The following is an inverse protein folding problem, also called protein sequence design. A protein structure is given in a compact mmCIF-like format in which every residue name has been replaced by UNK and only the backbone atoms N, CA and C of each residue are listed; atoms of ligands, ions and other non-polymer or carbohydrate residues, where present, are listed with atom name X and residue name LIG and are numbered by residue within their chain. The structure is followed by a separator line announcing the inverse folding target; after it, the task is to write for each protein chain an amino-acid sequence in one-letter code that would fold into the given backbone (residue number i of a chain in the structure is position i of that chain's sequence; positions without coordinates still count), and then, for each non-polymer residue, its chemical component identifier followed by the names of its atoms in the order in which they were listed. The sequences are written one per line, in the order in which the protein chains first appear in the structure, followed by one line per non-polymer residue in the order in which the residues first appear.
data_IF_371786662075
#
_entry.id   IF_371786662075
#
_cell.length_a   1.000
_cell.length_b   1.000
_cell.length_c   1.000
_cell.angle_alpha   90.00
_cell.angle_beta   90.00
_cell.angle_gamma   90.00
#
_symmetry.space_group_name_H-M   'P 1'
#
loop_
_entity.id
_entity.type
_entity.pdbx_description
1 polymer ?
#
# COMPACT_ATOMS: atom_id res chain seq x y z
N UNK A 1 7.12 10.83 24.51
CA UNK A 1 8.53 10.17 24.13
C UNK A 1 8.96 9.15 22.94
N UNK A 2 8.44 7.73 23.74
CA UNK A 2 8.90 6.69 23.16
C UNK A 2 8.63 6.82 21.58
N UNK A 3 7.88 7.20 20.81
CA UNK A 3 7.55 6.86 19.76
C UNK A 3 8.39 8.02 18.98
N UNK A 4 8.41 8.91 19.28
CA UNK A 4 9.76 10.26 18.20
C UNK A 4 10.99 9.58 18.46
N UNK A 5 11.30 9.05 19.92
CA UNK A 5 12.75 8.64 19.83
C UNK A 5 12.68 6.90 19.22
N UNK A 6 11.98 5.96 18.74
CA UNK A 6 11.98 4.70 18.21
C UNK A 6 11.98 4.76 16.63
N UNK A 7 11.02 6.24 16.34
CA UNK A 7 10.86 6.78 14.89
C UNK A 7 12.32 7.32 14.51
N UNK A 8 13.15 7.78 15.82
CA UNK A 8 13.75 8.83 15.16
C UNK A 8 15.40 7.35 14.83
N UNK A 9 15.52 6.62 15.80
CA UNK A 9 16.33 5.62 16.02
C UNK A 9 16.25 4.85 14.73
N UNK A 10 14.89 4.55 14.02
CA UNK A 10 15.11 3.54 13.08
C UNK A 10 14.84 4.27 11.49
N UNK A 11 15.38 6.00 11.85
CA UNK A 11 15.14 6.90 10.62
C UNK A 11 13.87 6.25 9.61
N UNK A 12 12.69 6.22 10.49
CA UNK A 12 11.33 5.56 9.62
C UNK A 12 11.06 6.84 8.43
N UNK A 13 11.74 8.23 8.41
CA UNK A 13 11.43 9.21 7.67
C UNK A 13 12.67 8.61 6.09
N UNK A 14 13.71 8.50 6.73
CA UNK A 14 14.48 7.54 5.39
C UNK A 14 13.83 6.45 5.03
N UNK A 15 13.29 5.53 5.63
CA UNK A 15 12.54 4.59 5.26
C UNK A 15 11.59 5.15 4.45
N UNK A 16 10.44 5.55 4.87
CA UNK A 16 9.53 6.30 4.39
C UNK A 16 9.41 6.68 2.58
N UNK A 17 10.94 7.32 2.49
CA UNK A 17 11.10 7.90 1.23
C UNK A 17 11.91 6.61 0.24
N UNK A 18 12.36 5.65 0.95
CA UNK A 18 12.59 4.44 0.04
C UNK A 18 11.59 3.58 -0.17
N UNK A 19 10.90 3.65 0.60
CA UNK A 19 9.43 3.03 -0.06
C UNK A 19 8.66 4.17 -0.70
N UNK A 20 8.45 5.17 -1.09
CA UNK A 20 7.40 6.24 -1.71
C UNK A 20 8.67 5.74 -3.07
N UNK A 21 9.53 6.31 -3.35
CA UNK A 21 10.29 5.94 -4.45
C UNK A 21 10.08 4.36 -4.93
N UNK A 22 10.40 3.29 -4.29
CA UNK A 22 9.80 2.25 -4.69
C UNK A 22 8.16 2.30 -5.46
N UNK A 23 7.18 2.34 -4.22
CA UNK A 23 5.95 2.66 -5.01
C UNK A 23 5.80 3.08 -6.05
N UNK A 24 6.27 4.40 -6.56
CA UNK A 24 6.37 5.68 -7.50
C UNK A 24 6.84 4.45 -8.77
N UNK A 25 7.86 3.93 -8.96
CA UNK A 25 8.15 2.79 -9.87
C UNK A 25 7.47 1.40 -9.66
N UNK A 26 6.73 1.13 -9.12
CA UNK A 26 5.91 -0.12 -9.18
C UNK A 26 4.61 0.67 -9.96
N UNK A 27 4.03 2.01 -9.86
CA UNK A 27 3.05 2.48 -10.61
C UNK A 27 2.84 1.80 -11.88
N UNK A 28 3.73 2.30 -12.74
CA UNK A 28 4.08 1.44 -14.33
C UNK A 28 3.54 0.15 -14.54
N UNK A 29 4.43 -0.83 -13.57
CA UNK A 29 4.04 -2.29 -13.45
C UNK A 29 2.60 -2.62 -13.06
N UNK A 30 1.97 -2.09 -11.94
CA UNK A 30 0.70 -2.12 -11.45
C UNK A 30 -0.55 -2.28 -12.60
N UNK A 31 -0.29 -0.56 -13.66
CA UNK A 31 -0.99 0.13 -14.38
C UNK A 31 -0.84 -1.43 -15.57
N UNK A 32 -0.13 -1.82 -16.04
CA UNK A 32 0.44 -2.54 -17.19
C UNK A 32 -0.47 -3.92 -16.80
N UNK A 33 0.00 -4.59 -15.69
CA UNK A 33 -0.80 -5.94 -14.92
C UNK A 33 -1.98 -5.79 -14.90
N UNK A 34 -2.48 -4.80 -14.61
CA UNK A 34 -4.12 -4.16 -14.81
C UNK A 34 -4.91 -4.39 -16.19
N UNK A 35 -4.26 -3.48 -17.36
CA UNK A 35 -4.47 -3.87 -18.03
C UNK A 35 -4.76 -4.87 -18.51
N UNK A 36 -3.37 -5.95 -18.34
CA UNK A 36 -3.45 -7.53 -19.04
C UNK A 36 -4.75 -8.30 -18.20
N UNK A 37 -4.94 -8.02 -16.87
CA UNK A 37 -5.89 -8.78 -16.41
C UNK A 37 -7.48 -8.15 -16.87
N UNK A 38 -7.87 -6.52 -16.85
CA UNK A 38 -8.86 -6.71 -17.95
C UNK A 38 -9.52 -6.73 -19.31
N UNK A 39 -7.65 -6.52 -20.17
CA UNK A 39 -8.03 -6.68 -21.53
C UNK A 39 -8.00 -8.21 -21.63
N UNK A 40 -7.59 -8.89 -20.93
CA UNK A 40 -7.26 -10.65 -21.45
C UNK A 40 -8.39 -11.50 -20.36
N UNK A 41 -8.24 -10.93 -19.34
CA UNK A 41 -9.09 -12.13 -18.86
C UNK A 41 -10.75 -11.67 -18.08
N UNK A 42 -10.79 -10.21 -18.16
CA UNK A 42 -12.32 -9.75 -18.14
C UNK A 42 -13.07 -9.30 -19.56
N UNK A 43 -12.30 -9.04 -20.82
CA UNK A 43 -12.62 -9.31 -21.79
C UNK A 43 -13.94 -7.73 -21.81
N UNK A 44 -13.61 -6.60 -20.83
CA UNK A 44 -14.26 -5.77 -20.74
C UNK A 44 -13.58 -4.31 -21.38
N UNK A 45 -14.37 -4.04 -22.51
CA UNK A 45 -13.62 -2.90 -23.07
C UNK A 45 -13.61 -1.67 -22.48
N UNK A 46 -14.97 -1.49 -21.66
CA UNK A 46 -15.07 0.05 -20.98
C UNK A 46 -14.16 0.28 -19.43
N UNK A 47 -13.40 -1.01 -19.26
CA UNK A 47 -12.76 -0.78 -17.78
C UNK A 47 -11.34 -0.25 -18.54
N UNK A 48 -11.02 -1.07 -19.54
CA UNK A 48 -9.68 -0.71 -20.14
C UNK A 48 -9.86 0.69 -20.93
N UNK A 49 -10.74 1.40 -21.31
CA UNK A 49 -11.03 2.97 -22.01
C UNK A 49 -11.01 3.82 -20.70
N UNK A 50 -11.02 3.19 -19.53
CA UNK A 50 -10.89 4.07 -18.42
C UNK A 50 -9.54 4.28 -17.91
N UNK A 51 -8.75 2.90 -18.02
CA UNK A 51 -7.42 3.38 -17.38
C UNK A 51 -6.71 3.94 -18.30
N UNK A 52 -6.52 3.18 -19.83
CA UNK A 52 -6.41 4.58 -20.92
C UNK A 52 -6.36 6.24 -20.51
N UNK A 53 -7.84 6.57 -20.35
CA UNK A 53 -8.17 7.85 -20.10
C UNK A 53 -7.15 8.39 -18.81
N UNK A 54 -7.07 7.56 -17.83
CA UNK A 54 -6.59 8.11 -17.03
C UNK A 54 -4.83 7.90 -16.61
N UNK A 55 -4.11 7.17 -17.61
CA UNK A 55 -2.96 6.97 -17.80
C UNK A 55 -3.05 8.10 -18.90
N UNK A 56 -4.01 8.55 -19.96
CA UNK A 56 -3.74 9.62 -20.47
C UNK A 56 -3.87 10.97 -20.12
N UNK A 57 -4.51 11.45 -19.22
CA UNK A 57 -4.60 12.55 -17.84
C UNK A 57 -3.29 12.52 -17.17
N UNK A 58 -2.68 11.60 -16.64
CA UNK A 58 -0.99 11.54 -16.40
C UNK A 58 -0.08 11.73 -17.48
N UNK A 59 -0.72 11.30 -18.42
CA UNK A 59 0.68 11.90 -19.53
C UNK A 59 0.36 12.18 -20.83
N UNK A 60 -0.12 13.98 -20.62
CA UNK A 60 -1.14 14.55 -21.70
C UNK A 60 -0.02 14.88 -23.04
N UNK A 61 1.50 14.67 -22.62
CA UNK A 61 2.19 15.37 -23.77
C UNK A 61 2.56 13.58 -24.71
N UNK A 62 1.93 12.75 -24.05
CA UNK A 62 2.03 11.50 -24.97
C UNK A 62 0.54 11.05 -25.54
N UNK A 63 0.74 11.34 -26.99
CA UNK A 63 -0.32 11.04 -27.82
C UNK A 63 -0.66 10.02 -27.29
N UNK A 64 -2.58 9.50 -26.93
CA UNK A 64 -3.13 8.24 -26.39
C UNK A 64 -2.82 7.54 -27.43
N UNK A 65 -2.76 7.82 -28.66
CA UNK A 65 -2.45 6.86 -29.90
C UNK A 65 -1.02 5.81 -29.69
N UNK A 66 -0.25 6.79 -29.10
CA UNK A 66 1.57 6.20 -29.04
C UNK A 66 1.25 5.14 -27.61
N UNK A 67 0.06 5.45 -26.62
CA UNK A 67 -0.44 4.75 -25.17
C UNK A 67 -0.99 3.60 -26.12
N UNK A 68 -1.59 3.27 -26.69
CA UNK A 68 -2.49 2.33 -27.50
C UNK A 68 -1.86 1.40 -28.30
N UNK A 69 -0.72 1.91 -29.22
CA UNK A 69 -0.22 1.36 -30.20
C UNK A 69 1.15 0.67 -29.77
N UNK A 70 1.59 1.22 -28.37
CA UNK A 70 2.71 0.72 -27.56
C UNK A 70 2.21 -0.69 -26.38
N UNK A 71 0.64 -0.45 -26.43
CA UNK A 71 0.07 -1.61 -25.84
C UNK A 71 -0.50 -2.28 -26.84
N UNK A 72 -0.85 -2.46 -27.79
CA UNK A 72 -1.43 -3.56 -28.63
C UNK A 72 0.15 -3.76 -29.42
N UNK A 73 1.10 -3.34 -29.43
CA UNK A 73 2.71 -3.88 -30.17
C UNK A 73 3.28 -4.56 -29.16
N UNK A 74 2.62 -4.45 -27.41
CA UNK A 74 2.70 -5.52 -26.26
C UNK A 74 2.01 -7.10 -26.39
N UNK A 75 0.68 -6.19 -26.93
CA UNK A 75 0.00 -7.48 -27.36
C UNK A 75 0.06 -8.45 -28.44
N UNK A 76 0.86 -7.84 -29.54
CA UNK A 76 1.49 -8.20 -30.63
C UNK A 76 2.38 -8.30 -31.06
N UNK A 77 3.68 -8.30 -30.49
CA UNK A 77 4.96 -8.61 -31.14
C UNK A 77 5.52 -9.92 -30.38
N UNK A 78 6.40 -10.31 -30.95
CA UNK A 78 7.09 -11.61 -30.40
C UNK A 78 6.96 -12.22 -28.97
N UNK A 79 6.50 -12.76 -28.84
CA UNK A 79 6.15 -13.27 -27.56
C UNK A 79 7.49 -13.40 -26.33
N UNK A 80 8.79 -12.88 -26.57
CA UNK A 80 10.04 -12.82 -25.59
C UNK A 80 10.31 -11.59 -25.30
N UNK A 81 9.95 -10.42 -25.99
CA UNK A 81 9.50 -8.86 -25.57
C UNK A 81 8.64 -8.63 -24.93
N UNK A 82 7.63 -8.79 -25.14
CA UNK A 82 6.23 -9.31 -24.07
C UNK A 82 7.07 -9.55 -22.85
N UNK A 83 6.93 -10.60 -22.93
CA UNK A 83 7.81 -11.50 -21.28
C UNK A 83 9.11 -10.86 -20.51
N UNK A 84 10.00 -10.31 -21.59
CA UNK A 84 10.91 -9.49 -20.67
C UNK A 84 10.63 -8.30 -19.94
N UNK A 85 9.64 -7.45 -20.48
CA UNK A 85 8.84 -6.29 -20.53
C UNK A 85 8.00 -6.70 -19.05
N UNK A 86 6.88 -8.18 -19.01
CA UNK A 86 6.45 -8.38 -18.17
C UNK A 86 7.36 -8.73 -16.73
N UNK A 87 8.32 -9.41 -16.96
CA UNK A 87 9.36 -9.82 -15.99
C UNK A 87 9.99 -8.41 -15.05
N UNK A 88 10.75 -7.48 -16.03
CA UNK A 88 10.94 -6.58 -15.56
C UNK A 88 9.97 -5.92 -14.77
N UNK A 89 8.67 -5.47 -15.15
CA UNK A 89 7.57 -4.76 -14.70
C UNK A 89 7.36 -5.65 -13.17
N UNK A 90 7.19 -6.79 -13.23
CA UNK A 90 6.95 -7.54 -11.89
C UNK A 90 8.25 -7.26 -10.99
N UNK A 91 9.22 -7.62 -11.61
CA UNK A 91 10.59 -7.35 -10.77
C UNK A 91 10.65 -5.51 -10.09
N UNK A 92 10.47 -4.96 -10.90
CA UNK A 92 9.56 -3.45 -10.42
C UNK A 92 8.55 -3.15 -9.44
N UNK A 93 7.61 -3.68 -9.82
CA UNK A 93 6.51 -4.00 -9.12
C UNK A 93 6.59 -4.58 -7.67
N UNK A 94 7.69 -5.64 -7.44
CA UNK A 94 8.18 -6.54 -5.72
C UNK A 94 9.10 -5.27 -5.54
N UNK A 95 9.62 -4.47 -6.11
CA UNK A 95 10.58 -3.51 -5.23
C UNK A 95 9.95 -2.80 -4.11
N UNK A 96 8.42 -2.63 -4.21
CA UNK A 96 7.98 -1.98 -3.24
C UNK A 96 7.79 -3.08 -1.74
N UNK A 97 7.46 -4.29 -2.14
CA UNK A 97 7.14 -5.03 -1.25
C UNK A 97 8.63 -5.60 -0.27
N UNK A 98 9.80 -5.53 -1.08
CA UNK A 98 10.72 -5.51 -0.63
C UNK A 98 11.51 -4.94 0.20
N UNK A 99 10.81 -3.33 -0.40
CA UNK A 99 11.39 -1.55 1.05
C UNK A 99 10.67 -2.31 2.13
N UNK A 100 9.02 -2.69 1.99
CA UNK A 100 8.16 -2.48 3.22
C UNK A 100 9.11 -3.63 4.15
N UNK A 101 9.26 -4.71 3.26
CA UNK A 101 9.63 -6.00 4.00
C UNK A 101 11.07 -5.45 5.35
N UNK A 102 12.13 -4.65 4.40
CA UNK A 102 13.06 -3.73 5.16
C UNK A 102 12.60 -2.36 6.13
N UNK A 103 11.75 -2.23 5.70
CA UNK A 103 11.35 -1.47 6.71
C UNK A 103 10.74 -2.04 8.14
N UNK A 104 9.98 -2.64 7.93
CA UNK A 104 9.31 -3.18 8.91
C UNK A 104 10.22 -4.17 9.72
N UNK A 105 11.45 -4.83 9.25
CA UNK A 105 12.02 -6.27 9.95
C UNK A 105 12.89 -5.04 11.02
N UNK A 106 13.22 -3.89 10.66
CA UNK A 106 13.96 -2.90 11.28
C UNK A 106 13.00 -2.30 12.06
N UNK A 107 11.86 -2.03 12.15
CA UNK A 107 10.76 -1.00 12.89
C UNK A 107 10.39 -2.46 14.07
N UNK A 108 10.26 -3.98 13.68
CA UNK A 108 9.77 -5.26 14.86
C UNK A 108 10.76 -5.56 15.71
N UNK A 109 12.24 -5.13 15.13
CA UNK A 109 13.68 -5.50 15.48
C UNK A 109 13.36 -7.13 15.39
N UNK A 110 13.05 -8.08 14.13
CA UNK A 110 13.16 -8.84 13.71
C UNK A 110 13.73 -9.49 12.65
N UNK A 111 14.32 -10.48 12.70
CA UNK A 111 15.04 -10.83 11.33
C UNK A 111 14.45 -10.42 9.79
N UNK A 112 15.35 -9.74 9.13
CA UNK A 112 14.71 -9.38 7.42
C UNK A 112 14.84 -10.72 6.86
N UNK A 113 14.06 -10.76 5.58
CA UNK A 113 13.71 -12.17 5.05
C UNK A 113 15.09 -11.67 4.11
N UNK A 114 15.83 -13.35 3.29
CA UNK A 114 17.11 -13.56 3.56
C UNK A 114 16.92 -13.23 1.84
N UNK A 115 17.50 -12.40 0.71
CA UNK A 115 16.89 -11.96 -0.76
C UNK A 115 16.18 -12.90 -1.71
N UNK A 116 16.21 -14.18 -1.47
CA UNK A 116 15.40 -14.88 -1.81
C UNK A 116 13.91 -14.77 -1.47
N UNK A 117 13.85 -14.98 -0.24
CA UNK A 117 12.75 -15.13 0.41
C UNK A 117 12.17 -14.18 0.48
N UNK A 118 13.11 -13.05 0.56
CA UNK A 118 12.10 -11.74 0.07
C UNK A 118 11.59 -11.43 -0.89
N UNK A 119 11.87 -11.73 -2.09
CA UNK A 119 11.46 -11.90 -3.58
C UNK A 119 10.59 -12.69 -3.76
N UNK A 120 10.33 -13.84 -3.24
CA UNK A 120 9.14 -14.33 -3.06
C UNK A 120 8.20 -13.89 -2.52
N UNK A 121 7.98 -13.64 -1.38
CA UNK A 121 7.15 -12.79 -0.31
C UNK A 121 6.64 -11.50 -1.54
N UNK A 122 7.48 -11.37 -1.89
CA UNK A 122 6.86 -9.40 -2.45
C UNK A 122 6.39 -9.86 -3.72
N UNK A 123 6.84 -11.32 -4.69
CA UNK A 123 5.85 -11.44 -5.98
C UNK A 123 4.15 -12.13 -5.19
N UNK A 124 4.15 -13.28 -4.14
CA UNK A 124 2.84 -13.51 -3.60
C UNK A 124 2.59 -12.16 -3.29
N UNK A 125 2.39 -11.26 -2.80
CA UNK A 125 2.17 -9.90 -2.62
C UNK A 125 1.36 -9.42 -3.45
N UNK A 126 2.39 -8.87 -4.12
CA UNK A 126 2.17 -8.31 -5.81
C UNK A 126 0.90 -9.15 -5.88
N UNK A 127 0.86 -10.41 -6.33
CA UNK A 127 -0.37 -10.85 -6.66
C UNK A 127 -1.54 -11.01 -5.94
N UNK A 128 -1.43 -11.20 -5.16
CA UNK A 128 -2.69 -11.07 -4.04
C UNK A 128 -3.18 -9.46 -3.90
N UNK A 129 -1.96 -8.35 -3.90
CA UNK A 129 -2.79 -7.11 -4.48
C UNK A 129 -3.24 -6.92 -5.92
N UNK A 130 -3.01 -7.57 -7.02
CA UNK A 130 -3.21 -7.62 -8.06
C UNK A 130 -4.89 -8.16 -8.05
N UNK A 131 -5.27 -9.40 -7.33
CA UNK A 131 -6.32 -10.01 -7.13
C UNK A 131 -7.38 -9.12 -6.36
N UNK A 132 -6.94 -8.55 -5.56
CA UNK A 132 -7.84 -7.91 -4.47
C UNK A 132 -8.61 -6.56 -5.63
N UNK A 133 -7.02 -5.60 -6.29
CA UNK A 133 -7.38 -4.61 -7.14
C UNK A 133 -8.50 -5.24 -8.38
N UNK A 134 -8.28 -6.24 -9.16
CA UNK A 134 -9.10 -6.90 -9.46
C UNK A 134 -10.66 -7.23 -9.41
N UNK A 135 -10.49 -8.13 -8.83
CA UNK A 135 -11.49 -8.00 -7.76
C UNK A 135 -13.02 -6.75 -7.25
N UNK A 136 -11.80 -5.61 -6.59
CA UNK A 136 -12.09 -4.19 -6.35
C UNK A 136 -12.72 -3.75 -7.38
N UNK A 137 -12.86 -3.92 -8.93
CA UNK A 137 -13.17 -2.99 -9.75
C UNK A 137 -14.40 -4.29 -10.76
N UNK A 138 -14.30 -5.39 -10.72
CA UNK A 138 -15.04 -6.61 -10.92
C UNK A 138 -16.41 -6.41 -9.76
N UNK A 139 -16.05 -5.79 -8.55
CA UNK A 139 -17.28 -6.06 -7.71
C UNK A 139 -18.40 -4.83 -7.95
N UNK A 140 -18.09 -3.84 -8.42
CA UNK A 140 -18.95 -2.64 -9.11
C UNK A 140 -19.83 -3.12 -9.79
N UNK A 141 -18.43 -3.40 -10.68
CA UNK A 141 -19.16 -3.87 -12.39
C UNK A 141 -20.52 -4.90 -12.03
N UNK A 142 -19.98 -6.08 -11.42
CA UNK A 142 -21.56 -7.04 -11.53
C UNK A 142 -22.33 -6.35 -10.47
N UNK A 143 -22.01 -5.74 -10.03
CA UNK A 143 -23.45 -4.51 -8.71
C UNK A 143 -24.29 -3.94 -9.81
N UNK A 144 -23.21 -3.00 -10.70
CA UNK A 144 -24.31 -2.35 -11.89
C UNK A 144 -25.26 -2.98 -12.53
N UNK A 145 -24.39 -4.13 -13.09
CA UNK A 145 -25.21 -5.27 -13.83
C UNK A 145 -26.57 -6.10 -13.12
N UNK A 146 -26.42 -6.22 -11.81
CA UNK A 146 -27.84 -7.29 -10.94
C UNK A 146 -28.35 -5.56 -10.84
N UNK A 147 -27.76 -4.51 -10.03
CA UNK A 147 -29.03 -3.13 -9.73
C UNK A 147 -29.50 -2.57 -10.86
N UNK A 148 -29.16 -2.84 -11.89
CA UNK A 148 -29.43 -2.18 -13.72
C UNK A 148 -31.08 -3.00 -13.67
N UNK A 149 -31.09 -4.16 -12.60
CA UNK A 149 -32.83 -4.90 -12.85
C UNK A 149 -33.72 -4.06 -11.85
N UNK A 150 -33.14 -3.16 -11.24
CA UNK A 150 -34.09 -3.01 -10.01
C UNK A 150 -34.40 -1.05 -10.04
N UNK A 151 -34.01 -0.75 -11.13
CA UNK A 151 -34.52 1.33 -11.58
C UNK A 151 -36.10 1.16 -11.10
N UNK A 152 -36.69 0.17 -11.29
CA UNK A 152 -38.63 0.60 -10.81
C UNK A 152 -38.80 0.75 -9.25
N UNK A 153 -38.06 1.29 -8.44
CA UNK A 153 -39.03 1.63 -7.13
C UNK A 153 -39.38 3.40 -7.29
N UNK A 154 -40.46 4.25 -6.78
CA UNK A 154 -41.00 4.93 -7.25
C UNK A 154 -40.91 5.77 -5.51
N UNK A 155 -39.55 5.90 -5.29
CA UNK A 155 -39.53 6.67 -3.85
C UNK A 155 -38.13 7.86 -4.15
N UNK A 156 -38.60 8.67 -4.23
CA UNK A 156 -37.87 10.01 -4.20
C UNK A 156 -37.22 10.25 -2.95
N UNK A 157 -36.05 10.27 -2.39
CA UNK A 157 -35.50 10.48 -0.74
C UNK A 157 -34.20 10.95 -1.08
N UNK A 158 -33.68 11.71 -1.41
CA UNK A 158 -32.19 12.59 -1.23
C UNK A 158 -31.77 12.20 0.13
N UNK A 159 -32.80 11.42 0.88
CA UNK A 159 -32.26 10.93 2.32
C UNK A 159 -31.51 9.36 2.18
N UNK A 160 -32.02 8.90 1.32
CA UNK A 160 -31.55 7.33 1.02
C UNK A 160 -30.01 7.82 0.62
N UNK A 161 -29.64 8.55 -0.53
CA UNK A 161 -28.11 9.12 -0.83
C UNK A 161 -27.72 9.18 -0.08
N UNK A 162 -27.66 9.69 1.02
CA UNK A 162 -26.91 10.28 2.10
C UNK A 162 -26.84 8.76 3.11
N UNK A 163 -27.67 7.79 3.62
CA UNK A 163 -27.40 6.58 4.19
C UNK A 163 -26.17 5.85 3.90
N UNK A 164 -26.89 5.85 1.75
CA UNK A 164 -26.29 4.98 1.26
C UNK A 164 -24.28 5.19 0.87
N UNK A 165 -24.81 6.31 0.44
CA UNK A 165 -23.05 6.74 0.32
C UNK A 165 -22.28 6.88 1.73
N UNK A 166 -22.91 7.25 3.35
CA UNK A 166 -22.17 6.88 4.55
C UNK A 166 -21.96 5.52 4.71
N UNK A 167 -23.10 4.86 4.06
CA UNK A 167 -22.64 3.01 4.30
C UNK A 167 -21.86 2.70 3.31
N UNK A 168 -21.20 3.30 2.51
CA UNK A 168 -20.41 3.20 1.10
C UNK A 168 -18.86 3.53 1.48
N UNK A 169 -18.77 4.97 2.51
CA UNK A 169 -18.02 5.31 3.03
C UNK A 169 -17.17 5.07 4.29
N UNK A 170 -18.20 4.01 4.89
CA UNK A 170 -18.06 3.23 5.99
C UNK A 170 -17.41 1.95 5.68
N UNK A 171 -18.29 1.06 4.79
CA UNK A 171 -17.48 0.26 4.42
C UNK A 171 -16.10 0.31 3.69
N UNK A 172 -16.06 1.03 2.95
CA UNK A 172 -14.51 1.20 2.40
C UNK A 172 -13.69 1.86 3.55
N UNK A 173 -13.45 2.49 4.60
CA UNK A 173 -13.04 2.13 5.88
C UNK A 173 -12.70 1.28 6.47
N UNK A 174 -13.85 0.61 7.00
CA UNK A 174 -13.58 -1.04 7.45
C UNK A 174 -12.53 -1.67 6.19
N UNK A 175 -13.47 -1.60 5.28
CA UNK A 175 -12.42 -3.23 4.16
C UNK A 175 -10.71 -2.21 4.52
N UNK A 176 -10.59 -0.93 4.62
CA UNK A 176 -9.19 -0.73 4.25
C UNK A 176 -8.51 -0.88 5.54
N UNK A 177 -9.19 -0.66 6.59
CA UNK A 177 -8.44 -0.96 8.15
C UNK A 177 -7.86 -2.63 8.27
N UNK A 178 -9.42 -3.20 7.91
CA UNK A 178 -8.73 -5.12 7.72
C UNK A 178 -7.62 -5.36 6.65
N UNK A 179 -7.49 -4.41 5.58
CA UNK A 179 -6.88 -4.88 4.62
C UNK A 179 -5.05 -4.11 5.24
N UNK A 180 -5.37 -2.58 6.07
CA UNK A 180 -3.93 -2.93 6.68
C UNK A 180 -3.71 -3.61 7.93
N UNK A 181 -4.57 -4.00 8.72
CA UNK A 181 -4.20 -5.22 9.56
C UNK A 181 -4.01 -6.47 8.91
N UNK A 182 -4.49 -7.15 7.74
CA UNK A 182 -3.36 -7.76 7.18
C UNK A 182 -2.04 -7.50 6.82
N UNK A 183 -1.69 -6.37 6.78
CA UNK A 183 -0.77 -6.47 6.06
C UNK A 183 0.41 -5.74 7.07
N UNK A 184 0.01 -5.22 8.60
CA UNK A 184 0.60 -5.47 9.68
C UNK A 184 0.73 -6.65 10.06
N UNK A 185 0.12 -7.77 9.94
CA UNK A 185 0.27 -9.21 10.93
C UNK A 185 0.79 -10.16 9.45
N UNK A 186 0.78 -9.71 8.50
CA UNK A 186 1.62 -10.69 7.24
C UNK A 186 3.02 -10.44 6.75
N UNK A 187 3.25 -9.44 6.82
CA UNK A 187 4.50 -8.58 6.45
C UNK A 187 5.59 -8.86 7.41
N UNK A 188 5.38 -8.47 8.93
CA UNK A 188 6.03 -9.04 9.64
C UNK A 188 6.82 -10.35 9.90
N UNK A 189 8.19 -11.35 9.62
CA UNK A 189 8.28 -12.42 9.62
C UNK A 189 8.20 -12.53 11.40
N UNK A 190 8.05 -11.55 12.36
CA UNK A 190 7.85 -12.47 13.70
C UNK A 190 6.65 -12.69 13.66
N UNK A 191 5.61 -13.57 14.77
CA UNK A 191 4.13 -13.76 15.11
C UNK A 191 3.63 -12.43 16.04
N UNK A 192 3.65 -11.32 15.09
CA UNK A 192 2.59 -10.21 15.87
C UNK A 192 1.01 -11.27 16.02
N UNK A 193 0.48 -11.05 17.64
CA UNK A 193 -0.66 -11.40 18.13
C UNK A 193 -1.08 -10.43 17.71
N UNK A 194 -3.06 -10.44 17.03
CA UNK A 194 -3.55 -9.72 16.42
C UNK A 194 -3.93 -7.99 17.32
N UNK A 195 -4.08 -8.65 18.81
CA UNK A 195 -4.41 -7.64 19.51
C UNK A 195 -3.19 -6.40 19.54
N UNK A 196 -2.06 -6.57 19.23
CA UNK A 196 -0.94 -5.55 18.51
C UNK A 196 -1.01 -5.13 17.39
N UNK A 197 -1.86 -5.54 16.47
CA UNK A 197 -2.04 -4.88 14.76
C UNK A 197 -2.88 -3.64 14.78
N UNK A 198 -4.24 -3.60 15.41
CA UNK A 198 -4.98 -3.11 15.25
C UNK A 198 -4.73 -1.99 15.58
N UNK A 199 -3.97 -0.92 16.39
CA UNK A 199 -4.26 0.57 16.55
C UNK A 199 -3.16 1.08 15.85
N UNK A 200 -2.00 0.46 15.06
CA UNK A 200 -1.32 1.03 14.08
C UNK A 200 -2.46 1.08 12.75
N UNK A 201 -3.11 -0.17 12.09
CA UNK A 201 -4.22 0.22 11.14
C UNK A 201 -5.00 0.65 11.63
N UNK A 202 -5.90 1.27 12.75
CA UNK A 202 -6.79 2.33 12.79
C UNK A 202 -5.88 3.54 12.78
N UNK A 203 -4.73 3.80 13.07
CA UNK A 203 -4.33 5.61 12.80
C UNK A 203 -4.01 5.74 11.46
N UNK A 204 -3.62 4.68 10.87
CA UNK A 204 -3.46 4.49 9.33
C UNK A 204 -4.41 4.70 8.29
N UNK A 205 -5.62 4.23 9.33
CA UNK A 205 -7.23 4.12 8.33
C UNK A 205 -7.72 5.31 8.23
N UNK A 206 -7.43 5.87 9.66
CA UNK A 206 -7.84 7.78 9.66
C UNK A 206 -7.02 8.62 8.48
N UNK A 207 -5.99 8.20 8.78
CA UNK A 207 -4.49 8.91 8.68
C UNK A 207 -4.62 9.30 6.66
N UNK A 208 -5.04 7.78 6.49
CA UNK A 208 -5.10 7.27 4.11
C UNK A 208 -6.89 8.10 4.50
N UNK A 209 -8.21 8.12 5.13
CA UNK A 209 -8.98 9.09 4.49
C UNK A 209 -9.01 10.70 4.63
N UNK A 210 -8.14 11.18 5.36
CA UNK A 210 -7.72 12.20 5.77
C UNK A 210 -6.82 12.82 4.54
N UNK A 211 -6.06 11.70 3.71
CA UNK A 211 -4.93 12.16 3.08
C UNK A 211 -5.82 12.21 1.88
N UNK A 212 -6.87 10.98 1.72
CA UNK A 212 -7.65 11.04 0.57
C UNK A 212 -8.84 12.15 0.12
N UNK A 213 -9.03 13.16 1.54
CA UNK A 213 -9.51 13.83 0.94
C UNK A 213 -9.49 15.43 0.84
N UNK A 214 -7.98 15.45 1.00
CA UNK A 214 -7.13 16.66 0.81
C UNK A 214 -7.01 16.20 -0.42
N UNK A 215 -6.10 15.12 -1.02
CA UNK A 215 -5.70 14.66 -2.40
C UNK A 215 -5.90 15.45 -3.27
N UNK A 216 -7.36 15.34 -3.85
CA UNK A 216 -8.11 15.91 -4.91
C UNK A 216 -7.83 17.77 -4.91
N UNK A 217 -7.39 18.25 -3.95
CA UNK A 217 -7.26 19.84 -3.49
C UNK A 217 -6.07 20.46 -3.75
N UNK A 218 -4.88 19.46 -3.70
CA UNK A 218 -4.13 19.83 -4.61
C UNK A 218 -3.71 19.52 -5.53
N UNK A 219 -4.62 18.74 -6.56
CA UNK A 219 -4.49 18.73 -8.17
C UNK A 219 -5.37 20.19 -8.71
N UNK A 220 -6.12 20.41 -8.18
CA UNK A 220 -6.87 21.91 -8.73
C UNK A 220 -5.64 22.92 -9.39
N UNK A 221 -5.04 23.13 -8.54
CA UNK A 221 -4.32 24.29 -8.55
C UNK A 221 -2.93 24.37 -9.44
N UNK A 222 -3.42 23.37 -10.32
CA UNK A 222 -1.67 23.06 -10.89
C UNK A 222 -2.49 23.75 -12.42
N UNK A 223 -3.25 24.08 -12.34
CA UNK A 223 -3.82 24.56 -13.80
C UNK A 223 -2.98 25.72 -14.11
N UNK A 224 -1.87 26.55 -13.42
CA UNK A 224 -1.54 27.32 -14.00
C UNK A 224 -0.12 27.10 -14.64
N UNK A 225 0.30 26.75 -15.15
CA UNK A 225 1.63 25.73 -15.70
C UNK A 225 2.04 25.05 -17.00
N UNK A 226 2.55 25.56 -18.27
CA UNK A 226 2.97 25.18 -18.76
C UNK A 226 3.23 23.52 -18.75
N UNK A 227 2.80 22.89 -20.25
CA UNK A 227 2.75 21.37 -20.09
C UNK A 227 3.91 20.61 -19.34
N UNK A 228 4.87 21.10 -19.60
CA UNK A 228 6.28 20.50 -19.04
C UNK A 228 6.30 20.97 -17.61
N UNK A 229 6.00 21.80 -16.93
CA UNK A 229 5.34 22.50 -15.76
C UNK A 229 4.55 20.90 -14.99
N UNK A 230 3.67 21.15 -16.20
CA UNK A 230 2.38 20.50 -15.41
C UNK A 230 2.93 18.80 -15.13
N UNK A 231 3.57 18.29 -16.05
CA UNK A 231 4.12 16.65 -15.66
C UNK A 231 5.56 16.63 -14.67
N UNK A 232 6.12 17.21 -14.53
CA UNK A 232 6.96 17.85 -13.48
C UNK A 232 6.11 17.85 -11.86
N UNK A 233 5.65 19.05 -11.93
CA UNK A 233 4.46 19.43 -11.20
C UNK A 233 3.56 18.04 -10.37
N UNK A 234 2.92 17.27 -11.57
CA UNK A 234 2.60 15.96 -11.12
C UNK A 234 3.58 15.03 -10.57
N UNK A 235 4.47 14.74 -11.52
CA UNK A 235 5.23 13.69 -10.47
C UNK A 235 5.63 14.21 -9.07
N UNK A 236 6.17 15.23 -9.00
CA UNK A 236 6.52 15.65 -7.65
C UNK A 236 5.39 15.70 -6.21
N UNK A 237 3.98 16.02 -6.83
CA UNK A 237 2.99 16.00 -6.03
C UNK A 237 2.94 14.48 -5.52
N UNK A 238 3.00 13.23 -6.31
CA UNK A 238 2.56 11.77 -6.61
C UNK A 238 3.72 11.56 -5.53
N UNK A 239 4.96 11.99 -5.79
CA UNK A 239 5.84 11.45 -5.08
C UNK A 239 5.74 12.13 -3.37
N UNK A 240 5.32 13.38 -3.50
CA UNK A 240 5.22 13.59 -1.67
C UNK A 240 3.59 12.93 -1.39
N UNK A 241 2.79 13.00 -2.12
CA UNK A 241 1.77 11.58 -1.59
C UNK A 241 2.09 10.18 -1.17
N UNK A 242 2.75 10.12 -1.97
CA UNK A 242 3.78 8.84 -1.61
C UNK A 242 4.31 8.34 -0.59
N UNK A 243 5.10 9.34 -0.37
CA UNK A 243 5.80 9.75 0.71
C UNK A 243 4.81 9.83 2.37
N UNK A 244 4.12 10.90 1.97
CA UNK A 244 3.01 10.74 3.24
C UNK A 244 2.22 9.63 3.26
N UNK A 245 2.18 8.46 2.43
CA UNK A 245 1.46 7.22 2.88
C UNK A 245 2.29 6.34 3.22
N UNK A 246 3.58 6.51 2.92
CA UNK A 246 4.54 5.63 3.34
C UNK A 246 5.05 5.70 4.53
N UNK A 247 4.97 7.11 5.03
CA UNK A 247 5.25 7.88 6.57
C UNK A 247 4.31 7.40 7.19
N UNK A 248 3.12 7.69 7.07
CA UNK A 248 2.11 7.01 7.81
C UNK A 248 1.87 5.49 8.21
N UNK A 249 2.20 4.30 7.13
CA UNK A 249 2.16 3.16 6.98
C UNK A 249 3.06 3.00 8.54
N UNK A 250 4.50 3.70 8.12
CA UNK A 250 5.87 3.13 9.11
C UNK A 250 5.41 3.55 10.28
N UNK A 251 5.08 5.19 10.38
CA UNK A 251 4.12 5.50 11.88
C UNK A 251 3.26 4.39 12.50
N UNK A 252 2.37 3.85 11.87
CA UNK A 252 1.33 2.61 12.27
C UNK A 252 2.12 1.58 12.95
N UNK A 253 3.22 0.92 12.01
CA UNK A 253 4.06 -0.08 12.25
C UNK A 253 4.47 0.27 13.56
N UNK A 254 5.58 1.46 13.80
CA UNK A 254 5.62 1.87 14.77
C UNK A 254 5.27 1.71 16.37
N UNK A 255 3.66 2.10 16.31
CA UNK A 255 2.77 2.49 17.21
C UNK A 255 2.62 0.76 17.29
N UNK A 256 2.30 0.10 16.55
CA UNK A 256 1.65 -1.45 16.66
C UNK A 256 3.66 -2.39 17.18
N UNK A 257 4.64 -1.80 16.98
CA UNK A 257 5.79 -2.32 17.54
C UNK A 257 5.92 -2.10 18.96
N UNK A 258 5.46 -0.59 19.41
CA UNK A 258 5.67 -0.39 20.52
C UNK A 258 4.77 -0.81 21.65
N UNK A 259 3.35 -1.34 20.99
CA UNK A 259 2.25 -1.70 22.16
C UNK A 259 3.02 -3.13 22.23
N UNK A 260 3.37 -3.82 21.51
CA UNK A 260 3.65 -5.21 21.06
C UNK A 260 4.96 -5.31 22.25
N UNK A 261 5.75 -4.66 22.29
CA UNK A 261 6.80 -4.68 23.22
C UNK A 261 6.82 -4.14 24.51
N UNK A 262 5.50 -3.45 25.05
CA UNK A 262 4.71 -3.25 25.89
C UNK A 262 3.84 -3.75 26.79
N UNK A 263 3.12 -4.33 26.24
CA UNK A 263 2.69 -5.35 26.31
C UNK A 263 2.38 -6.81 26.60
N UNK A 264 3.45 -7.60 25.57
CA UNK A 264 3.44 -8.64 25.59
C UNK A 264 4.72 -9.42 26.01
N UNK A 265 6.06 -8.22 25.31
CA UNK A 265 6.94 -8.89 25.51
C UNK A 265 7.61 -8.03 27.16
N UNK A 266 7.20 -6.79 27.77
CA UNK A 266 7.39 -6.44 28.72
C UNK A 266 8.64 -5.67 28.71
N UNK A 267 9.47 -5.83 27.68
CA UNK A 267 10.74 -4.72 27.86
C UNK A 267 10.80 -4.05 26.43
N UNK A 268 10.87 -2.78 26.16
CA UNK A 268 11.40 -1.76 24.95
C UNK A 268 12.76 -2.14 24.49
N UNK A 269 12.85 -2.46 23.54
CA UNK A 269 14.16 -2.93 23.30
C UNK A 269 14.27 -1.73 22.11
N UNK A 270 15.93 -1.46 22.64
CA UNK A 270 16.29 0.19 21.65
C UNK A 270 16.14 0.92 22.51
N UNK A 271 15.38 0.80 23.74
CA UNK A 271 15.23 2.04 24.99
C UNK A 271 15.82 1.56 26.29
N UNK A 272 16.69 0.64 26.41
CA UNK A 272 17.48 0.11 27.52
C UNK A 272 18.99 -0.07 27.09
N UNK A 273 19.45 0.93 27.19
CA UNK A 273 21.11 0.43 27.40
C UNK A 273 21.04 -1.04 28.63
N UNK A 274 22.05 -1.36 27.74
CA UNK A 274 22.31 -2.75 28.56
C UNK A 274 22.18 -2.97 29.99
N UNK A 275 20.95 -3.73 30.18
CA UNK A 275 21.19 -4.25 31.63
C UNK A 275 21.19 -5.97 31.49
N UNK A 276 22.27 -6.62 31.70
CA UNK A 276 22.22 -7.63 31.58
C UNK A 276 20.49 -8.13 32.77
N UNK A 277 20.37 -9.15 31.98
CA UNK A 277 18.61 -9.72 32.25
C UNK A 277 19.39 -10.33 34.48
N UNK A 278 19.20 -9.26 35.07
CA UNK A 278 19.57 -10.38 36.28
C UNK A 278 19.08 -11.61 36.39
N UNK A 279 19.97 -12.52 36.56
CA UNK A 279 19.45 -14.02 37.10
C UNK A 279 17.91 -14.31 37.76
N UNK A 280 16.93 -15.28 37.76
CA UNK A 280 15.47 -15.21 38.89
C UNK A 280 16.70 -15.06 40.57
N UNK A 281 15.72 -14.59 40.83
CA UNK A 281 16.46 -14.78 42.63
C UNK A 281 17.14 -15.99 43.29
N UNK A 282 16.52 -16.99 42.93
CA UNK A 282 17.16 -18.70 43.09
C UNK A 282 18.38 -18.12 42.85
N UNK A 283 18.68 -18.31 41.39
CA UNK A 283 20.31 -18.29 40.82
C UNK A 283 21.26 -17.34 41.88
N UNK A 284 21.00 -16.32 42.27
CA UNK A 284 21.33 -15.74 42.57
C UNK A 284 22.77 -15.95 44.02
N UNK A 285 21.49 -16.67 44.86
CA UNK A 285 21.69 -17.50 45.88
C UNK A 285 23.04 -18.68 46.30
N UNK A 286 22.73 -19.48 44.56
CA UNK A 286 23.38 -20.24 44.59
C UNK A 286 25.24 -20.23 44.02
N UNK A 287 25.51 -18.96 43.61
CA UNK A 287 26.84 -18.55 43.49
C UNK A 287 27.29 -17.82 45.02
N UNK A 288 26.58 -18.01 45.77
CA UNK A 288 27.43 -17.13 46.99
C UNK A 288 27.56 -18.17 48.36
N UNK A 289 27.66 -19.78 47.75
CA UNK A 289 27.77 -20.43 49.13
C UNK A 289 29.25 -21.60 48.78
N UNK A 290 29.67 -21.28 49.54
CA UNK A 290 31.01 -22.05 49.40
C UNK A 290 31.49 -23.09 49.25
#
# INVERSE_FOLDING_TARGET
TAFWRRAYEENITGMAAMVAYNLMLSVFPFALLLLFITGKLLQSPDVQATILSDLGELFPSTEQDTLRSTLDQLQGNSTEIGIVAIVAGLWIGASFWGAMDTAFCRIYHVECRGWLAQKRFSLIMLAVVAVFLAASVAVPAVESLLVSGIEDLPLGLSRVDLLINALVIAGGLVLSFLILCLIYWAVPKGHLPWRAVWPGALFMAIAGAVANTIFPLYLVNVSTVGEFGRIVSFVLIALIWFYALALGLLAGAVINALRYELHDTGTLRGMTADFPVQPPPEERERDWLP
#
